data_IF_738751723668
#
_entry.id   IF_738751723668
#
_cell.length_a   1.000
_cell.length_b   1.000
_cell.length_c   1.000
_cell.angle_alpha   90.00
_cell.angle_beta   90.00
_cell.angle_gamma   90.00
#
_symmetry.space_group_name_H-M   'P 1'
#
loop_
_entity.id
_entity.type
_entity.pdbx_description
1 polymer ?
#
# COMPACT_ATOMS: atom_id res chain seq x y z
N UNK A 1 -19.01 -3.59 16.54
CA UNK A 1 -18.90 -4.14 14.77
C UNK A 1 -17.33 -4.08 14.62
N UNK A 2 -17.21 -4.73 13.76
CA UNK A 2 -15.68 -5.47 12.59
C UNK A 2 -15.56 -3.78 12.01
N UNK A 3 -14.47 -3.23 12.00
CA UNK A 3 -13.67 -1.94 11.52
C UNK A 3 -14.04 -2.07 10.17
N UNK A 4 -13.59 -3.07 9.84
CA UNK A 4 -13.33 -3.51 8.08
C UNK A 4 -14.81 -4.50 7.66
N UNK A 5 -15.46 -4.09 6.56
CA UNK A 5 -16.29 -5.17 6.36
C UNK A 5 -15.47 -6.31 5.02
N UNK A 6 -16.37 -7.36 4.93
CA UNK A 6 -15.60 -8.58 4.14
C UNK A 6 -15.24 -7.81 2.72
N UNK A 7 -16.26 -6.70 2.29
CA UNK A 7 -15.98 -6.36 0.98
C UNK A 7 -14.57 -5.85 0.76
N UNK A 8 -14.47 -4.79 1.96
CA UNK A 8 -12.97 -3.73 1.47
C UNK A 8 -11.76 -4.92 2.19
N UNK A 9 -11.96 -5.74 2.66
CA UNK A 9 -10.99 -6.81 2.81
C UNK A 9 -10.66 -7.23 1.51
N UNK A 10 -11.78 -8.24 0.91
CA UNK A 10 -12.19 -8.43 -0.74
C UNK A 10 -10.83 -7.83 -1.46
N UNK A 11 -11.20 -6.62 -1.48
CA UNK A 11 -10.56 -5.17 -2.53
C UNK A 11 -9.05 -5.00 -1.77
N UNK A 12 -8.64 -5.44 -0.41
CA UNK A 12 -7.38 -5.37 0.19
C UNK A 12 -6.15 -6.61 -0.34
N UNK A 13 -6.96 -7.69 -0.41
CA UNK A 13 -6.62 -8.83 -0.77
C UNK A 13 -6.38 -9.18 -2.49
N UNK A 14 -6.00 -8.00 -2.61
CA UNK A 14 -6.20 -8.05 -4.57
C UNK A 14 -7.01 -7.95 -5.59
N UNK A 15 -8.38 -7.63 -4.66
CA UNK A 15 -9.64 -7.69 -5.84
C UNK A 15 -9.95 -6.41 -6.46
N UNK A 16 -9.16 -5.34 -6.54
CA UNK A 16 -9.04 -4.58 -7.00
C UNK A 16 -8.28 -4.55 -8.33
N UNK A 17 -7.01 -4.95 -8.12
CA UNK A 17 -6.05 -5.97 -9.65
C UNK A 17 -7.33 -6.56 -10.09
N UNK A 18 -7.98 -7.34 -9.51
CA UNK A 18 -9.15 -8.52 -9.95
C UNK A 18 -9.93 -7.74 -10.78
N UNK A 19 -10.82 -6.97 -10.46
CA UNK A 19 -11.68 -5.95 -10.89
C UNK A 19 -11.41 -5.51 -12.28
N UNK A 20 -9.80 -4.73 -12.61
CA UNK A 20 -9.23 -4.32 -12.93
C UNK A 20 -8.82 -4.86 -14.13
N UNK A 21 -7.97 -5.81 -14.02
CA UNK A 21 -8.11 -6.98 -15.44
C UNK A 21 -9.43 -7.48 -15.98
N UNK A 22 -10.24 -7.57 -15.16
CA UNK A 22 -11.55 -8.30 -15.59
C UNK A 22 -12.10 -7.26 -16.35
N UNK A 23 -12.05 -5.75 -16.19
CA UNK A 23 -12.78 -4.59 -16.87
C UNK A 23 -11.60 -4.61 -18.42
N UNK A 24 -10.03 -4.76 -18.37
CA UNK A 24 -9.06 -4.79 -19.35
C UNK A 24 -9.41 -6.03 -20.37
N UNK A 25 -9.93 -6.44 -19.85
CA UNK A 25 -10.67 -8.03 -20.62
C UNK A 25 -11.89 -7.79 -21.45
N UNK A 26 -12.42 -6.72 -21.19
CA UNK A 26 -13.43 -6.26 -22.02
C UNK A 26 -14.64 -6.66 -21.77
N UNK A 27 -15.66 -6.41 -20.73
CA UNK A 27 -17.02 -7.02 -20.70
C UNK A 27 -17.73 -5.67 -20.97
N UNK A 28 -18.00 -6.19 -22.22
CA UNK A 28 -19.07 -4.77 -22.66
C UNK A 28 -20.69 -5.99 -22.79
N UNK A 29 -21.52 -5.70 -22.01
CA UNK A 29 -22.88 -6.48 -22.33
C UNK A 29 -23.54 -5.65 -23.39
N UNK A 30 -22.92 -6.78 -24.13
CA UNK A 30 -24.02 -6.64 -25.64
C UNK A 30 -24.10 -8.09 -26.18
N UNK A 31 -25.57 -8.52 -26.67
CA UNK A 31 -25.87 -9.43 -27.30
C UNK A 31 -24.87 -10.84 -28.15
N UNK A 32 -25.42 -11.57 -27.62
CA UNK A 32 -24.90 -13.14 -28.77
C UNK A 32 -23.78 -13.37 -29.06
N UNK A 33 -22.63 -12.52 -29.09
CA UNK A 33 -21.14 -12.65 -29.27
C UNK A 33 -20.46 -12.83 -27.80
N UNK A 34 -21.54 -12.32 -26.83
CA UNK A 34 -21.27 -12.57 -25.12
C UNK A 34 -20.70 -13.76 -24.72
N UNK A 35 -21.42 -15.25 -25.49
CA UNK A 35 -20.51 -16.33 -24.91
C UNK A 35 -19.03 -16.54 -25.10
N UNK A 36 -18.27 -16.37 -25.98
CA UNK A 36 -16.92 -16.64 -26.48
C UNK A 36 -16.10 -15.77 -25.85
N UNK A 37 -16.63 -14.33 -25.59
CA UNK A 37 -15.78 -13.01 -24.80
C UNK A 37 -15.41 -13.93 -23.30
N UNK A 38 -17.08 -14.41 -23.08
CA UNK A 38 -17.16 -14.37 -21.33
C UNK A 38 -16.54 -16.12 -21.16
N UNK A 39 -16.14 -16.65 -22.21
CA UNK A 39 -15.44 -17.99 -22.31
C UNK A 39 -13.55 -17.52 -21.84
N UNK A 40 -13.31 -16.84 -22.66
CA UNK A 40 -11.98 -15.82 -22.38
C UNK A 40 -11.75 -15.20 -21.28
N UNK A 41 -12.55 -14.73 -20.66
CA UNK A 41 -12.71 -13.96 -19.46
C UNK A 41 -12.70 -15.00 -18.41
N UNK A 42 -13.60 -15.70 -18.07
CA UNK A 42 -13.54 -17.12 -17.28
C UNK A 42 -12.43 -17.77 -17.39
N UNK A 43 -11.55 -18.40 -18.41
CA UNK A 43 -10.37 -18.78 -18.64
C UNK A 43 -9.55 -17.99 -18.55
N UNK A 44 -9.46 -16.83 -18.53
CA UNK A 44 -8.16 -15.82 -18.05
C UNK A 44 -8.17 -15.98 -16.21
N UNK A 45 -9.50 -15.91 -15.65
CA UNK A 45 -9.75 -15.76 -14.62
C UNK A 45 -9.27 -16.81 -13.53
N UNK A 46 -9.46 -18.31 -14.53
CA UNK A 46 -9.05 -19.16 -14.20
C UNK A 46 -7.66 -19.64 -14.16
N UNK A 47 -7.13 -19.55 -14.91
CA UNK A 47 -5.48 -19.30 -15.64
C UNK A 47 -5.07 -18.44 -14.06
N UNK A 48 -5.38 -16.96 -13.70
CA UNK A 48 -4.57 -16.43 -12.83
C UNK A 48 -5.02 -17.03 -11.46
N UNK A 49 -6.40 -17.70 -10.77
CA UNK A 49 -6.84 -18.69 -9.93
C UNK A 49 -5.28 -19.56 -9.67
N UNK A 50 -5.00 -20.65 -11.22
CA UNK A 50 -3.99 -21.52 -11.33
C UNK A 50 -2.71 -21.08 -10.76
N UNK A 51 -2.57 -19.84 -11.14
CA UNK A 51 -0.96 -19.42 -11.05
C UNK A 51 -0.85 -18.87 -9.63
N UNK A 52 -1.68 -18.09 -8.78
CA UNK A 52 -2.13 -17.81 -7.34
C UNK A 52 -2.10 -19.01 -6.84
N UNK A 53 -2.61 -20.19 -6.79
CA UNK A 53 -2.39 -21.47 -6.20
C UNK A 53 -0.82 -21.79 -6.27
N UNK A 54 -0.30 -22.14 -7.99
CA UNK A 54 1.01 -22.08 -7.41
C UNK A 54 2.16 -21.31 -6.57
N UNK A 55 2.00 -19.66 -6.86
CA UNK A 55 2.51 -18.54 -6.16
C UNK A 55 2.13 -19.12 -5.00
N UNK A 56 0.94 -19.41 -4.39
CA UNK A 56 1.01 -19.85 -2.79
C UNK A 56 1.86 -21.41 -2.38
N UNK A 57 2.30 -22.16 -3.30
CA UNK A 57 2.48 -23.27 -2.67
C UNK A 57 4.13 -22.90 -2.79
N UNK A 58 4.74 -22.28 -3.70
CA UNK A 58 6.13 -21.87 -3.81
C UNK A 58 6.24 -21.16 -2.69
N UNK A 59 5.28 -19.91 -1.93
CA UNK A 59 6.15 -18.94 -0.99
C UNK A 59 5.26 -19.72 -0.09
N UNK A 60 5.09 -20.65 0.43
CA UNK A 60 4.44 -21.21 1.91
C UNK A 60 5.22 -21.59 2.83
N UNK A 61 6.51 -21.23 2.53
CA UNK A 61 7.17 -21.72 4.01
C UNK A 61 7.57 -20.02 4.29
N UNK A 62 6.92 -18.63 3.64
CA UNK A 62 7.93 -17.72 4.01
C UNK A 62 7.05 -16.68 5.18
N UNK A 63 7.16 -16.85 6.16
CA UNK A 63 6.78 -16.44 7.69
C UNK A 63 6.64 -14.68 7.48
N UNK A 64 7.56 -13.67 6.97
CA UNK A 64 8.20 -12.41 7.19
C UNK A 64 7.70 -12.02 6.37
N UNK A 65 6.72 -12.34 5.19
CA UNK A 65 6.08 -11.58 4.10
C UNK A 65 6.54 -10.33 3.57
N UNK A 66 6.05 -9.73 4.66
CA UNK A 66 6.17 -7.82 4.55
C UNK A 66 7.60 -7.23 3.91
N UNK A 67 8.27 -7.61 4.90
CA UNK A 67 9.60 -7.76 5.15
C UNK A 67 10.92 -8.32 3.86
N UNK A 68 10.00 -9.58 3.16
CA UNK A 68 10.42 -10.17 2.00
C UNK A 68 10.26 -9.84 1.35
N UNK A 69 8.98 -9.24 0.62
CA UNK A 69 8.53 -8.56 -0.36
C UNK A 69 8.71 -7.27 -0.36
N UNK A 70 8.30 -6.49 0.24
CA UNK A 70 8.23 -4.80 -0.14
C UNK A 70 10.17 -4.79 0.74
N UNK A 71 10.71 -4.79 1.53
CA UNK A 71 11.64 -4.71 2.57
C UNK A 71 11.18 -4.20 3.64
N UNK A 72 12.38 -3.13 4.03
CA UNK A 72 11.79 -2.27 5.62
C UNK A 72 11.19 -1.21 4.94
N UNK A 73 10.16 -0.75 6.78
CA UNK A 73 9.77 0.29 6.48
C UNK A 73 11.07 1.66 6.67
N UNK A 74 11.43 2.73 5.89
CA UNK A 74 12.36 3.92 6.12
C UNK A 74 11.68 4.70 7.36
N UNK A 75 13.54 4.65 8.24
CA UNK A 75 12.91 5.73 9.57
C UNK A 75 12.60 6.68 9.16
N UNK A 76 11.75 7.08 10.66
CA UNK A 76 11.50 8.51 10.46
C UNK A 76 12.72 9.41 10.30
N UNK A 77 13.62 8.93 11.23
CA UNK A 77 15.21 9.52 10.54
C UNK A 77 16.23 9.62 9.47
N UNK A 78 15.47 8.67 8.57
CA UNK A 78 16.29 8.78 7.47
C UNK A 78 15.41 9.49 6.45
N UNK A 79 15.96 9.96 5.18
CA UNK A 79 15.85 11.03 4.03
C UNK A 79 14.25 11.13 4.26
N UNK A 80 13.69 9.80 3.88
CA UNK A 80 12.25 9.71 3.47
C UNK A 80 11.60 10.09 4.76
N UNK A 81 11.68 10.03 5.59
CA UNK A 81 11.17 10.36 7.16
C UNK A 81 11.00 11.82 7.18
N UNK A 82 12.50 12.55 6.89
CA UNK A 82 11.95 13.95 6.88
C UNK A 82 11.80 14.61 6.36
N UNK A 83 11.45 14.17 4.79
CA UNK A 83 11.11 14.56 3.72
C UNK A 83 9.32 14.70 3.89
N UNK A 84 8.97 13.65 4.87
CA UNK A 84 7.49 13.02 5.03
C UNK A 84 7.42 14.71 6.53
N UNK A 85 8.07 14.69 7.45
CA UNK A 85 7.93 15.82 8.36
C UNK A 85 7.80 16.94 7.67
N UNK A 86 9.03 17.27 6.84
CA UNK A 86 8.75 19.03 5.98
C UNK A 86 7.47 19.16 5.12
N UNK A 87 7.40 18.06 4.34
CA UNK A 87 5.85 17.96 3.65
C UNK A 87 4.92 18.21 4.75
N UNK A 88 4.38 17.42 5.74
CA UNK A 88 3.83 17.80 6.44
C UNK A 88 3.91 19.05 7.30
N UNK A 89 4.64 19.93 7.63
CA UNK A 89 4.88 21.10 7.99
C UNK A 89 4.11 22.42 6.99
N UNK A 90 4.33 21.69 5.71
CA UNK A 90 3.43 22.43 4.36
C UNK A 90 2.11 22.12 4.57
N UNK A 91 1.60 21.56 4.86
CA UNK A 91 0.09 20.98 4.95
C UNK A 91 -0.55 22.47 5.65
N UNK A 92 -2.22 22.37 4.76
CA UNK A 92 -2.85 23.85 5.25
C UNK A 92 -3.82 23.17 6.29
N UNK A 93 -4.63 23.01 7.57
CA UNK A 93 -3.43 23.75 8.43
C UNK A 93 -1.64 22.81 9.08
N UNK A 94 -1.18 23.10 9.14
CA UNK A 94 0.07 22.64 9.44
C UNK A 94 -0.09 21.72 10.41
N UNK A 95 0.76 20.48 11.02
CA UNK A 95 0.43 19.67 11.81
C UNK A 95 1.60 19.43 12.42
N UNK A 96 2.60 20.45 12.60
CA UNK A 96 3.67 20.57 12.81
C UNK A 96 4.13 21.40 13.49
N UNK A 97 4.72 21.21 14.77
CA UNK A 97 5.51 22.74 15.45
C UNK A 97 6.89 22.45 15.49
N UNK A 98 7.79 23.39 16.02
CA UNK A 98 9.20 23.75 15.70
C UNK A 98 10.02 22.95 15.26
N UNK A 99 9.42 22.95 13.74
CA UNK A 99 10.62 22.28 13.02
C UNK A 99 12.03 22.72 12.66
N UNK A 100 12.77 22.30 12.62
CA UNK A 100 13.86 22.68 12.43
C UNK A 100 14.26 23.90 10.93
N UNK A 101 15.18 24.70 11.00
CA UNK A 101 15.11 25.46 9.77
C UNK A 101 16.37 25.02 9.35
N UNK A 102 16.46 25.33 7.75
CA UNK A 102 17.09 24.45 6.70
C UNK A 102 16.83 23.09 6.19
N UNK A 103 17.70 22.44 4.99
CA UNK A 103 18.04 21.55 4.53
C UNK A 103 17.25 20.64 5.54
N UNK A 104 16.59 19.67 5.06
CA UNK A 104 15.76 18.21 5.94
C UNK A 104 16.81 17.45 6.11
N UNK A 105 17.87 17.43 5.25
CA UNK A 105 19.37 16.27 5.05
C UNK A 105 20.23 17.11 6.19
N UNK A 106 20.39 18.03 6.63
CA UNK A 106 20.70 18.55 7.82
C UNK A 106 20.21 18.11 9.09
N UNK A 107 19.02 18.22 9.73
CA UNK A 107 18.37 18.13 10.56
C UNK A 107 18.85 16.88 11.82
N UNK A 108 19.14 17.27 12.65
CA UNK A 108 20.13 16.42 13.57
C UNK A 108 19.05 16.04 15.06
N UNK A 109 18.77 14.54 15.05
CA UNK A 109 18.08 14.19 15.97
C UNK A 109 17.69 14.63 17.17
N UNK A 110 18.75 15.42 17.91
CA UNK A 110 18.53 16.67 18.66
C UNK A 110 17.47 17.40 18.43
N UNK A 111 17.68 17.75 17.45
CA UNK A 111 16.68 19.24 16.75
C UNK A 111 15.29 18.62 16.55
N UNK A 112 15.15 17.44 16.20
CA UNK A 112 14.07 16.18 15.93
C UNK A 112 13.03 16.02 16.99
N UNK A 113 13.86 16.06 17.89
CA UNK A 113 13.48 15.82 19.39
C UNK A 113 12.72 16.69 19.96
N UNK A 114 12.98 18.21 19.58
CA UNK A 114 11.92 19.23 20.21
C UNK A 114 10.65 19.16 19.16
N UNK A 115 10.67 18.61 18.22
CA UNK A 115 9.52 18.87 16.85
C UNK A 115 8.18 18.20 17.84
N UNK A 116 6.88 18.83 17.58
CA UNK A 116 6.02 18.35 17.96
C UNK A 116 4.83 18.38 16.79
N UNK A 117 4.10 16.97 16.67
CA UNK A 117 3.10 16.87 15.77
C UNK A 117 1.78 16.89 15.88
N UNK A 118 0.94 17.21 15.58
CA UNK A 118 -0.31 17.35 15.96
C UNK A 118 -1.19 15.90 15.53
N UNK A 119 -2.17 15.11 16.84
CA UNK A 119 -2.50 13.86 16.44
C UNK A 119 -3.71 14.36 15.47
N UNK A 120 -4.73 13.53 14.43
CA UNK A 120 -5.33 13.61 13.52
C UNK A 120 -6.18 13.27 14.85
N UNK A 121 -5.88 12.57 15.80
CA UNK A 121 -7.44 11.47 16.10
C UNK A 121 -7.95 12.59 17.51
N UNK A 122 -6.86 13.32 18.20
CA UNK A 122 -7.17 13.67 19.30
C UNK A 122 -7.02 15.33 19.53
N UNK A 123 -6.31 15.50 18.25
CA UNK A 123 -6.09 17.11 18.43
C UNK A 123 -4.81 17.63 19.05
N UNK A 124 -4.57 16.62 20.06
CA UNK A 124 -3.22 17.31 20.85
C UNK A 124 -2.01 17.29 20.17
N UNK A 125 -1.19 17.76 21.09
CA UNK A 125 0.37 17.71 20.60
C UNK A 125 1.42 16.98 21.15
N UNK A 126 2.26 15.87 20.22
CA UNK A 126 2.74 14.77 20.92
C UNK A 126 4.60 15.17 20.79
N UNK A 127 5.26 14.53 21.32
CA UNK A 127 6.97 14.57 20.73
C UNK A 127 6.74 13.47 19.37
N UNK A 128 7.35 14.05 18.54
CA UNK A 128 7.55 13.57 17.09
C UNK A 128 8.29 12.08 17.53
N UNK A 129 8.84 11.76 18.75
CA UNK A 129 9.57 10.51 19.11
C UNK A 129 8.34 9.26 19.20
N UNK A 130 7.04 9.90 19.62
CA UNK A 130 6.14 8.88 19.75
C UNK A 130 5.13 8.48 18.33
N UNK A 131 5.80 8.97 17.67
CA UNK A 131 5.24 8.56 16.14
C UNK A 131 6.14 7.50 15.13
N UNK A 132 5.40 6.96 14.30
CA UNK A 132 6.03 6.05 13.58
C UNK A 132 5.59 6.26 11.84
N UNK A 133 6.38 5.63 11.32
CA UNK A 133 6.23 5.59 9.81
C UNK A 133 5.31 5.13 9.08
N UNK A 134 3.99 5.51 9.38
CA UNK A 134 2.35 4.54 8.84
C UNK A 134 2.13 5.24 7.59
N UNK A 135 1.86 3.47 6.49
CA UNK A 135 1.47 3.84 5.17
C UNK A 135 0.22 4.65 5.26
N UNK A 136 0.22 5.73 4.34
CA UNK A 136 -0.84 6.66 4.14
C UNK A 136 -1.00 7.08 2.71
N UNK A 137 -1.72 7.03 1.87
CA UNK A 137 -3.36 6.98 2.50
C UNK A 137 -3.33 5.37 1.41
N UNK A 138 -2.86 4.58 1.67
CA UNK A 138 -2.63 3.38 1.03
C UNK A 138 -1.82 2.64 2.01
N UNK A 139 -2.67 1.50 2.55
CA UNK A 139 -1.61 0.34 3.22
C UNK A 139 -0.42 -0.59 2.33
N UNK A 140 0.48 -0.85 3.46
CA UNK A 140 1.35 -1.68 2.20
C UNK A 140 1.36 -2.50 2.00
N UNK A 141 -0.30 -4.03 2.82
CA UNK A 141 -0.29 -4.76 2.34
C UNK A 141 -1.34 -4.36 1.16
N UNK A 142 -2.14 -3.35 1.11
CA UNK A 142 -3.23 -2.77 -0.24
C UNK A 142 -2.45 -2.70 -1.10
N UNK A 143 -1.56 -1.86 -0.65
CA UNK A 143 -0.36 -1.94 -2.40
C UNK A 143 0.29 -2.93 -2.98
N UNK A 144 0.70 -4.15 -2.02
CA UNK A 144 1.48 -5.28 -2.62
C UNK A 144 0.81 -5.62 -3.10
N UNK A 145 -0.81 -6.45 -2.83
CA UNK A 145 -1.50 -6.72 -3.02
C UNK A 145 -1.96 -6.47 -4.35
N UNK A 146 -2.50 -5.52 -4.54
CA UNK A 146 -3.06 -4.94 -5.96
C UNK A 146 -2.10 -4.41 -6.99
N UNK A 147 -0.95 -3.41 -6.75
CA UNK A 147 0.10 -3.46 -7.58
C UNK A 147 1.44 -3.86 -7.54
N UNK A 148 2.22 -3.90 -6.39
CA UNK A 148 3.94 -4.67 -6.13
C UNK A 148 3.71 -5.92 -6.75
N UNK A 149 3.00 -6.80 -6.05
CA UNK A 149 2.93 -8.58 -6.22
C UNK A 149 3.27 -8.93 -7.82
N UNK A 150 2.80 -7.83 -8.53
CA UNK A 150 2.63 -8.41 -10.29
C UNK A 150 4.01 -8.10 -10.47
N UNK A 151 5.12 -7.35 -9.79
CA UNK A 151 6.59 -7.46 -10.18
C UNK A 151 7.79 -8.65 -9.08
N UNK A 152 8.64 -8.14 -9.52
CA UNK A 152 9.14 -9.33 -8.39
C UNK A 152 9.53 -8.50 -6.79
N UNK A 153 9.93 -8.92 -5.82
CA UNK A 153 9.66 -8.89 -4.13
C UNK A 153 10.84 -7.46 -4.70
N UNK A 154 10.99 -6.21 -3.95
CA UNK A 154 11.78 -5.42 -3.96
C UNK A 154 12.35 -5.02 -5.23
N UNK A 155 11.51 -4.81 -6.28
CA UNK A 155 11.80 -4.65 -7.64
C UNK A 155 11.93 -3.10 -7.18
N UNK A 156 12.45 -2.28 -8.26
CA UNK A 156 12.98 -1.11 -8.43
C UNK A 156 11.79 -0.09 -8.29
N UNK A 157 10.43 -0.45 -9.06
CA UNK A 157 9.09 0.31 -8.57
C UNK A 157 8.39 0.30 -7.62
N UNK A 158 8.82 -1.46 -6.39
CA UNK A 158 8.24 -1.50 -5.27
C UNK A 158 8.96 -1.03 -4.12
N UNK A 159 10.36 -0.23 -4.85
CA UNK A 159 11.46 0.05 -3.75
C UNK A 159 11.19 1.65 -3.63
N UNK A 160 10.93 1.99 -4.93
CA UNK A 160 10.45 3.41 -5.51
C UNK A 160 9.18 3.95 -4.31
N UNK A 161 8.40 3.00 -4.91
CA UNK A 161 6.97 2.91 -3.78
C UNK A 161 7.36 3.58 -2.25
N UNK A 162 7.89 2.32 -1.68
CA UNK A 162 8.40 2.63 -0.28
C UNK A 162 9.33 3.37 0.08
N UNK A 163 10.45 4.31 -0.66
CA UNK A 163 10.77 5.10 -0.45
C UNK A 163 10.29 6.73 -0.98
N UNK A 164 8.95 6.83 -1.81
CA UNK A 164 8.32 7.92 -1.75
C UNK A 164 8.05 8.62 -0.72
N UNK A 165 8.01 9.53 0.31
CA UNK A 165 7.28 10.25 1.50
C UNK A 165 5.83 10.65 1.14
N UNK A 166 5.28 10.54 -0.45
CA UNK A 166 4.26 10.93 -0.09
C UNK A 166 3.20 9.19 0.24
N UNK A 167 3.60 8.18 0.34
CA UNK A 167 3.27 7.39 0.77
C UNK A 167 3.26 6.84 2.37
N UNK A 168 3.27 7.68 2.71
CA UNK A 168 3.44 7.69 4.42
C UNK A 168 2.49 9.08 4.59
N UNK A 169 2.62 8.86 6.12
CA UNK A 169 1.87 10.26 7.41
C UNK A 169 2.68 9.57 8.43
N UNK A 170 3.09 10.40 9.52
CA UNK A 170 3.43 10.24 10.35
C UNK A 170 1.77 10.19 11.80
N UNK A 171 2.33 8.83 11.65
CA UNK A 171 1.27 8.28 13.34
C UNK A 171 1.30 7.89 14.47
N UNK A 172 0.46 8.40 15.22
CA UNK A 172 1.14 7.54 16.74
C UNK A 172 1.29 6.24 16.75
N UNK A 173 2.07 6.28 17.53
CA UNK A 173 3.16 4.56 17.55
C UNK A 173 1.63 3.72 17.59
N UNK A 174 1.28 4.03 19.19
CA UNK A 174 -0.12 3.06 19.23
C UNK A 174 -1.06 2.21 18.03
N UNK A 175 -1.70 3.47 17.82
CA UNK A 175 -2.46 3.69 16.89
C UNK A 175 -2.29 3.16 15.46
N UNK A 176 -1.17 2.89 14.97
CA UNK A 176 -0.30 2.80 13.75
C UNK A 176 -0.10 1.01 13.89
N UNK A 177 0.06 0.55 14.90
CA UNK A 177 0.36 -0.36 15.43
C UNK A 177 -1.43 -1.34 15.59
N UNK A 178 -1.89 -0.63 15.95
CA UNK A 178 -3.53 -1.16 16.14
C UNK A 178 -4.38 -1.22 15.10
N UNK A 179 -3.91 -0.21 14.25
CA UNK A 179 -4.40 -0.02 13.08
C UNK A 179 -4.28 -1.49 11.79
N UNK A 180 -2.72 -2.24 11.90
CA UNK A 180 -2.18 -2.75 10.93
C UNK A 180 -2.22 -4.60 12.03
N UNK A 181 -2.93 -4.13 13.33
CA UNK A 181 -3.32 -6.02 14.18
C UNK A 181 -4.58 -5.66 13.80
N UNK A 182 -5.69 -4.85 13.62
CA UNK A 182 -7.00 -5.00 13.41
C UNK A 182 -7.49 -5.27 11.81
N UNK A 183 -6.22 -4.74 10.68
CA UNK A 183 -6.64 -5.24 9.46
C UNK A 183 -5.93 -6.13 9.36
N UNK A 184 -5.24 -6.57 9.61
CA UNK A 184 -4.72 -8.41 9.75
C UNK A 184 -5.89 -9.29 10.17
N UNK A 185 -6.14 -9.16 11.58
CA UNK A 185 -7.26 -9.77 12.39
C UNK A 185 -8.57 -10.36 11.63
N UNK A 186 -8.89 -8.86 11.06
CA UNK A 186 -10.24 -8.74 9.88
C UNK A 186 -10.00 -9.82 7.93
N UNK A 187 -8.30 -10.13 8.50
CA UNK A 187 -7.80 -11.09 7.16
C UNK A 187 -7.62 -10.84 6.05
N UNK A 188 -6.76 -9.06 6.38
CA UNK A 188 -5.64 -8.70 5.33
C UNK A 188 -4.26 -9.11 5.25
N UNK A 189 -4.00 -10.38 4.29
CA UNK A 189 -2.34 -10.96 4.11
C UNK A 189 -1.92 -10.55 2.85
N UNK A 190 -0.51 -10.41 3.17
CA UNK A 190 0.44 -10.52 1.84
C UNK A 190 0.65 -11.56 1.07
N UNK A 191 -0.27 -11.50 -0.24
CA UNK A 191 -0.42 -12.51 -1.43
C UNK A 191 0.73 -12.92 -1.87
N UNK A 192 1.13 -13.88 -2.10
CA UNK A 192 2.36 -14.23 -2.69
C UNK A 192 2.73 -13.31 -4.04
N UNK A 193 4.30 -13.15 -4.63
CA UNK A 193 4.48 -12.72 -5.73
C UNK A 193 3.75 -13.71 -7.21
N UNK A 194 3.54 -13.12 -7.88
CA UNK A 194 2.41 -13.40 -9.17
C UNK A 194 3.24 -13.26 -10.52
N UNK A 195 3.53 -13.54 -11.34
CA UNK A 195 4.38 -12.99 -12.64
C UNK A 195 2.34 -13.57 -12.99
N UNK A 196 2.28 -12.41 -13.78
CA UNK A 196 1.03 -12.49 -15.17
C UNK A 196 1.54 -13.24 -16.35
N UNK A 197 0.37 -13.98 -17.00
CA UNK A 197 0.66 -14.46 -18.40
C UNK A 197 0.82 -13.39 -19.13
N UNK A 198 2.14 -14.38 -20.51
CA UNK A 198 2.53 -13.12 -21.29
C UNK A 198 1.25 -12.76 -22.47
N UNK A 199 1.32 -11.21 -22.38
CA UNK A 199 0.85 -10.25 -22.92
C UNK A 199 -0.22 -9.77 -21.96
N UNK A 200 -0.22 -9.94 -20.55
CA UNK A 200 -0.32 -8.92 -19.31
C UNK A 200 0.27 -7.83 -19.20
N UNK A 201 -0.05 -6.75 -18.93
CA UNK A 201 0.98 -5.57 -18.59
C UNK A 201 0.05 -4.75 -17.57
N UNK A 202 0.62 -5.07 -16.17
CA UNK A 202 0.22 -3.31 -15.72
C UNK A 202 1.23 -2.29 -16.48
N UNK A 203 0.62 -1.64 -16.95
CA UNK A 203 1.14 -0.53 -17.58
C UNK A 203 1.03 0.66 -16.74
N UNK A 204 1.82 2.19 -16.57
CA UNK A 204 1.52 3.31 -15.83
C UNK A 204 0.09 3.53 -15.30
N UNK A 205 -0.52 3.53 -16.60
CA UNK A 205 -2.08 3.97 -16.00
C UNK A 205 -2.64 2.82 -15.69
N UNK A 206 -2.94 2.19 -15.45
CA UNK A 206 -3.51 0.94 -15.21
C UNK A 206 -2.69 0.91 -13.40
N UNK A 207 -2.08 0.68 -13.37
CA UNK A 207 -1.26 0.91 -12.38
C UNK A 207 -1.51 2.71 -11.27
N UNK A 208 -1.64 3.61 -12.16
CA UNK A 208 -1.94 4.28 -11.39
C UNK A 208 -3.82 4.98 -11.34
N UNK A 209 -4.11 4.04 -11.85
CA UNK A 209 -6.17 3.92 -11.90
C UNK A 209 -6.25 2.86 -10.87
N UNK A 210 -5.45 1.32 -10.14
CA UNK A 210 -5.42 0.74 -8.78
C UNK A 210 -5.08 1.74 -8.08
N UNK A 211 -3.85 2.69 -8.17
CA UNK A 211 -3.32 3.53 -6.84
C UNK A 211 -4.84 4.40 -6.31
N UNK A 212 -5.81 4.67 -7.48
CA UNK A 212 -6.24 5.75 -7.14
C UNK A 212 -7.20 4.69 -6.23
N UNK A 213 -7.72 4.38 -6.88
CA UNK A 213 -9.06 3.28 -6.29
C UNK A 213 -8.61 2.66 -5.16
N UNK A 214 -7.68 2.83 -4.92
CA UNK A 214 -6.86 2.18 -3.79
C UNK A 214 -7.24 3.60 -2.59
N UNK A 215 -6.82 4.49 -2.57
CA UNK A 215 -6.89 6.04 -1.66
C UNK A 215 -8.49 5.74 -0.81
N UNK A 216 -9.39 5.45 -1.67
CA UNK A 216 -10.72 5.29 -1.27
C UNK A 216 -11.61 4.07 -0.83
N UNK A 217 -10.76 3.28 -0.04
CA UNK A 217 -10.75 2.44 0.70
C UNK A 217 -10.82 1.95 2.04
#
# INVERSE_FOLDING_TARGET
MAKYSKHVIKLVNGGIFRRVVGDLFHFKKAGRAVKAADDAGAKALKQLDQLEAAAAKKWAGVTKRRQKFLGATPSKFSKTGRDVLERMSKENPSSVRNLPKGDPSTWTKAQLDRVMIKSPESGEWFPYKSFDMGHSPVDAVTYWNNVGRFTEPRSKDVRDWMLDPANYRLQLSDVNQAAGRELGAAGARYQPPLKLPDGIVLDDKAKATILDMMKNL
#
